data_IF_249027454080
#
_entry.id   IF_249027454080
#
_cell.length_a   1.000
_cell.length_b   1.000
_cell.length_c   1.000
_cell.angle_alpha   90.00
_cell.angle_beta   90.00
_cell.angle_gamma   90.00
#
_symmetry.space_group_name_H-M   'P 1'
#
loop_
_entity.id
_entity.type
_entity.pdbx_description
1 polymer ?
#
# COMPACT_ATOMS: atom_id res chain seq x y z
N UNK A 1 7.66 21.30 -10.04
CA UNK A 1 6.42 20.41 -9.37
C UNK A 1 7.32 19.65 -8.54
N UNK A 2 8.75 18.72 -9.16
CA UNK A 2 9.26 17.81 -8.28
C UNK A 2 9.78 17.99 -7.18
N UNK A 3 10.34 19.36 -7.18
CA UNK A 3 11.06 19.81 -5.90
C UNK A 3 10.35 20.19 -4.62
N UNK A 4 9.33 20.61 -4.78
CA UNK A 4 8.67 21.23 -3.87
C UNK A 4 7.77 19.66 -3.08
N UNK A 5 7.90 18.98 -3.86
CA UNK A 5 7.57 17.25 -3.36
C UNK A 5 8.28 17.09 -2.51
N UNK A 6 9.99 16.77 -3.18
CA UNK A 6 10.77 16.42 -2.34
C UNK A 6 11.51 17.29 -1.24
N UNK A 7 10.73 18.26 -1.06
CA UNK A 7 11.18 19.57 0.19
C UNK A 7 10.24 18.96 0.76
N UNK A 8 8.66 19.16 1.06
CA UNK A 8 7.52 18.67 1.59
C UNK A 8 8.36 16.88 2.16
N UNK A 9 8.66 16.29 1.75
CA UNK A 9 9.19 15.02 2.21
C UNK A 9 10.67 15.03 2.98
N UNK A 10 11.41 15.66 2.74
CA UNK A 10 12.40 15.91 3.77
C UNK A 10 12.25 16.53 4.92
N UNK A 11 11.54 17.44 4.83
CA UNK A 11 11.11 18.11 6.08
C UNK A 11 9.95 17.33 6.88
N UNK A 12 8.96 16.45 6.09
CA UNK A 12 8.47 15.55 7.08
C UNK A 12 9.34 14.39 8.11
N UNK A 13 10.40 13.85 7.02
CA UNK A 13 11.26 13.13 7.79
C UNK A 13 11.96 13.96 9.08
N UNK A 14 12.59 14.98 9.09
CA UNK A 14 13.17 15.77 9.69
C UNK A 14 12.42 15.66 11.59
N UNK A 15 11.22 16.08 11.20
CA UNK A 15 10.19 16.34 12.23
C UNK A 15 9.68 15.08 12.59
N UNK A 16 10.15 13.62 11.84
CA UNK A 16 9.67 12.33 12.35
C UNK A 16 10.94 11.32 13.34
N UNK A 17 11.78 12.21 12.42
CA UNK A 17 13.49 11.85 13.20
C UNK A 17 13.60 12.68 14.36
N UNK A 18 13.26 13.66 14.73
CA UNK A 18 12.64 14.53 15.54
C UNK A 18 12.31 13.67 17.08
N UNK A 19 11.23 13.83 16.78
CA UNK A 19 10.39 13.23 17.29
C UNK A 19 10.88 11.73 18.07
N UNK A 20 11.24 11.09 17.46
CA UNK A 20 12.24 9.88 17.80
C UNK A 20 13.37 9.73 17.16
N UNK A 21 14.41 9.54 17.89
CA UNK A 21 15.69 9.77 17.54
C UNK A 21 16.77 8.18 17.61
N UNK A 22 15.97 7.40 18.63
CA UNK A 22 15.85 6.07 18.19
C UNK A 22 16.18 5.12 16.88
N UNK A 23 15.37 5.26 16.33
CA UNK A 23 15.17 4.87 14.95
C UNK A 23 14.99 5.57 13.67
N UNK A 24 15.77 5.02 12.55
CA UNK A 24 16.17 5.77 11.22
C UNK A 24 14.58 5.65 10.59
N UNK A 25 14.08 7.09 10.41
CA UNK A 25 13.53 6.91 9.22
C UNK A 25 13.62 7.49 7.98
N UNK A 26 13.20 6.53 7.13
CA UNK A 26 13.13 6.33 6.00
C UNK A 26 12.08 6.73 5.04
N UNK A 27 12.52 8.04 4.25
CA UNK A 27 11.30 8.75 3.51
C UNK A 27 11.05 7.21 2.42
N UNK A 28 9.81 7.55 1.79
CA UNK A 28 9.07 7.23 0.73
C UNK A 28 8.52 7.76 -0.20
N UNK A 29 8.20 7.52 -1.40
CA UNK A 29 7.32 7.94 -2.51
C UNK A 29 6.48 6.69 -2.60
N UNK A 30 4.86 7.04 -2.39
CA UNK A 30 3.69 6.55 -2.56
C UNK A 30 3.08 6.84 -3.87
N UNK A 31 2.82 5.58 -4.67
CA UNK A 31 2.34 5.81 -6.11
C UNK A 31 1.19 4.65 -6.26
N UNK A 32 -0.35 4.91 -6.84
CA UNK A 32 -1.14 4.45 -6.98
C UNK A 32 -0.88 3.90 -8.46
N UNK A 33 -0.51 2.45 -8.94
CA UNK A 33 0.10 2.38 -10.32
C UNK A 33 -0.74 1.49 -10.88
N UNK A 34 -2.50 1.10 -10.35
CA UNK A 34 -3.48 0.24 -10.71
C UNK A 34 -4.42 1.06 -10.06
N UNK A 35 -5.47 2.12 -10.62
CA UNK A 35 -6.15 2.99 -10.05
C UNK A 35 -7.63 2.15 -10.33
N UNK A 36 -8.47 1.98 -9.28
CA UNK A 36 -9.74 1.61 -9.60
C UNK A 36 -10.80 3.07 -10.42
N UNK A 37 -11.60 2.23 -11.63
CA UNK A 37 -12.49 3.08 -11.52
C UNK A 37 -14.23 2.92 -11.62
N UNK A 38 -14.53 4.21 -11.18
CA UNK A 38 -16.17 3.99 -11.75
C UNK A 38 -16.59 3.50 -12.85
N UNK A 39 -16.09 4.02 -13.74
CA UNK A 39 -16.33 3.82 -15.15
C UNK A 39 -16.01 2.55 -15.54
N UNK A 40 -16.52 1.54 -16.30
CA UNK A 40 -16.14 0.28 -17.29
C UNK A 40 -14.49 1.31 -18.16
N UNK A 41 -13.51 0.01 -18.04
CA UNK A 41 -11.99 0.48 -18.35
C UNK A 41 -11.53 -0.60 -19.36
N UNK A 42 -10.60 -1.27 -19.88
CA UNK A 42 -10.42 -2.23 -20.95
C UNK A 42 -10.77 -3.68 -19.91
N UNK A 43 -11.78 -4.61 -21.18
CA UNK A 43 -11.87 -5.71 -20.41
C UNK A 43 -13.11 -5.63 -19.39
N UNK A 44 -13.95 -4.75 -19.51
CA UNK A 44 -15.13 -4.00 -17.79
C UNK A 44 -13.99 -4.38 -16.46
N UNK A 45 -12.67 -4.20 -16.56
CA UNK A 45 -12.26 -4.66 -15.13
C UNK A 45 -11.88 -3.33 -14.34
N UNK A 46 -12.66 -2.26 -14.64
CA UNK A 46 -13.14 -1.34 -13.80
C UNK A 46 -12.01 -1.14 -13.33
N UNK A 47 -10.80 -0.66 -13.60
CA UNK A 47 -9.53 -0.13 -13.45
C UNK A 47 -8.64 0.46 -14.37
N UNK A 48 -7.46 1.28 -14.44
CA UNK A 48 -6.37 1.57 -15.08
C UNK A 48 -5.14 1.70 -14.43
N UNK A 49 -4.38 0.68 -15.58
CA UNK A 49 -2.77 0.51 -15.11
C UNK A 49 -2.06 2.32 -15.45
N UNK A 50 -1.43 2.72 -14.81
CA UNK A 50 -0.52 3.50 -15.06
C UNK A 50 0.75 3.41 -16.34
N UNK A 51 0.63 4.40 -17.01
CA UNK A 51 1.76 4.45 -18.46
C UNK A 51 3.57 4.10 -16.97
N UNK A 52 4.04 2.81 -17.42
CA UNK A 52 4.68 2.88 -17.08
C UNK A 52 5.91 3.74 -17.06
N UNK A 53 6.38 4.79 -17.96
CA UNK A 53 7.19 6.27 -17.98
C UNK A 53 6.91 7.13 -16.73
N UNK A 54 5.38 6.89 -15.97
CA UNK A 54 5.26 7.27 -14.89
C UNK A 54 5.68 6.87 -13.51
N UNK A 55 5.83 5.49 -13.50
CA UNK A 55 6.43 4.54 -12.27
C UNK A 55 8.23 5.05 -12.75
N UNK A 56 8.40 4.63 -13.56
CA UNK A 56 9.92 5.37 -14.05
C UNK A 56 10.38 6.44 -13.27
N UNK A 57 9.29 7.37 -13.38
CA UNK A 57 9.75 8.65 -12.97
C UNK A 57 9.53 8.66 -11.64
N UNK A 58 8.26 8.17 -10.81
CA UNK A 58 8.72 7.91 -9.69
C UNK A 58 9.84 6.94 -8.82
N UNK A 59 10.27 6.30 -9.30
CA UNK A 59 11.28 5.47 -8.83
C UNK A 59 12.69 6.19 -9.13
N UNK A 60 12.98 7.27 -10.23
CA UNK A 60 13.87 7.78 -10.30
C UNK A 60 14.03 8.16 -9.32
N UNK A 61 13.09 9.35 -9.24
CA UNK A 61 12.79 10.29 -8.13
C UNK A 61 13.10 9.60 -6.45
N UNK A 62 12.79 8.99 -6.36
CA UNK A 62 13.14 7.89 -4.89
C UNK A 62 14.65 7.88 -5.04
N UNK A 63 15.41 7.20 -6.19
CA UNK A 63 16.43 6.97 -6.64
C UNK A 63 17.17 8.03 -6.16
N UNK A 64 16.95 9.09 -6.66
CA UNK A 64 17.70 10.58 -6.28
C UNK A 64 17.61 11.47 -4.89
N UNK A 65 16.69 10.71 -3.97
CA UNK A 65 16.90 11.21 -2.77
C UNK A 65 16.88 9.97 -1.41
N UNK A 66 17.43 8.69 -2.21
CA UNK A 66 17.64 7.09 -1.28
C UNK A 66 16.58 6.89 -0.48
N UNK A 67 15.31 7.21 -1.16
CA UNK A 67 13.95 7.24 -1.10
C UNK A 67 13.72 5.34 -1.40
N UNK A 68 12.67 4.83 -0.38
CA UNK A 68 11.73 3.85 -1.12
C UNK A 68 10.64 4.18 -1.75
N UNK A 69 10.20 3.27 -2.51
CA UNK A 69 8.54 3.42 -3.62
C UNK A 69 7.72 2.37 -2.86
N UNK A 70 6.27 2.89 -2.48
CA UNK A 70 5.50 1.67 -2.87
C UNK A 70 4.08 2.06 -3.82
N UNK A 71 4.62 0.94 -4.69
CA UNK A 71 3.76 0.80 -5.90
C UNK A 71 2.30 0.19 -5.35
N UNK A 72 1.50 0.94 -5.05
CA UNK A 72 -0.14 0.64 -5.04
C UNK A 72 -1.02 -0.25 -6.26
N UNK A 73 -1.41 -1.04 -5.62
CA UNK A 73 -3.00 -1.75 -6.63
C UNK A 73 -4.45 -1.67 -6.06
N UNK A 74 -5.09 -0.84 -7.04
CA UNK A 74 -6.30 -1.16 -6.72
C UNK A 74 -7.08 -2.04 -7.72
N UNK A 75 -7.64 -3.22 -7.52
CA UNK A 75 -7.95 -4.33 -8.43
C UNK A 75 -9.04 -3.53 -9.17
N UNK A 76 -10.34 -2.83 -8.79
CA UNK A 76 -11.42 -3.40 -9.25
C UNK A 76 -12.13 -4.63 -9.33
N UNK A 77 -12.63 -4.77 -10.67
CA UNK A 77 -13.33 -5.96 -11.40
C UNK A 77 -11.75 -7.03 -11.58
N UNK A 78 -10.30 -6.70 -11.19
CA UNK A 78 -9.06 -7.87 -11.64
C UNK A 78 -8.85 -8.39 -10.07
N UNK A 79 -7.76 -8.98 -10.16
CA UNK A 79 -6.99 -9.47 -8.77
C UNK A 79 -5.92 -9.25 -8.61
N UNK A 80 -5.31 -9.29 -7.53
CA UNK A 80 -3.83 -9.23 -7.14
C UNK A 80 -2.87 -9.67 -7.87
N UNK A 81 -3.36 -11.37 -7.71
CA UNK A 81 -2.84 -12.29 -8.53
C UNK A 81 -2.33 -11.22 -9.79
N UNK A 82 -3.45 -10.90 -10.95
CA UNK A 82 -3.18 -10.62 -12.17
C UNK A 82 -2.55 -9.63 -12.60
N UNK A 83 -2.64 -8.10 -11.26
CA UNK A 83 -2.53 -7.17 -11.21
C UNK A 83 -0.55 -7.08 -10.68
N UNK A 84 -0.06 -7.97 -9.79
CA UNK A 84 1.24 -7.93 -9.01
C UNK A 84 2.20 -8.40 -10.03
N UNK A 85 2.13 -9.23 -11.27
CA UNK A 85 2.27 -10.06 -12.39
C UNK A 85 3.31 -8.69 -13.35
N UNK A 86 1.93 -7.41 -13.59
CA UNK A 86 2.37 -6.31 -14.66
C UNK A 86 3.28 -5.73 -14.00
N UNK A 87 3.71 -5.58 -13.14
CA UNK A 87 4.50 -4.73 -12.21
C UNK A 87 5.90 -5.34 -11.96
N UNK A 88 5.84 -6.97 -11.87
CA UNK A 88 6.96 -7.71 -11.92
C UNK A 88 8.09 -6.68 -11.96
N UNK A 89 8.96 -6.14 -12.76
CA UNK A 89 10.08 -6.42 -12.84
C UNK A 89 10.43 -4.70 -12.10
N UNK A 90 9.46 -3.80 -11.68
CA UNK A 90 9.35 -3.32 -10.83
C UNK A 90 10.22 -3.52 -9.52
N UNK A 91 9.30 -4.94 -8.97
CA UNK A 91 9.73 -5.49 -7.45
C UNK A 91 10.98 -5.69 -7.45
N UNK A 92 11.74 -6.34 -8.93
CA UNK A 92 12.95 -6.69 -9.02
C UNK A 92 13.77 -5.52 -8.72
N UNK A 93 13.15 -4.04 -8.29
CA UNK A 93 14.39 -3.14 -7.62
C UNK A 93 14.48 -3.51 -6.19
N UNK A 94 15.24 -3.09 -5.28
CA UNK A 94 15.43 -3.40 -3.96
C UNK A 94 14.52 -2.31 -3.18
N UNK A 95 14.42 -1.23 -3.63
CA UNK A 95 13.87 -0.28 -3.15
C UNK A 95 12.32 -0.56 -3.62
N UNK A 96 12.01 -0.45 -4.08
CA UNK A 96 10.52 -1.07 -4.56
C UNK A 96 9.68 -2.48 -3.87
N UNK A 97 8.52 -1.26 -3.46
CA UNK A 97 7.35 -2.45 -2.53
C UNK A 97 6.19 -2.54 -2.68
N UNK A 98 5.40 -3.09 -2.09
CA UNK A 98 3.73 -3.19 -2.91
C UNK A 98 2.91 -2.96 -1.42
N UNK A 99 2.09 -1.79 -2.05
CA UNK A 99 0.81 -1.71 -1.22
C UNK A 99 -0.39 -2.19 -2.26
N UNK A 100 -1.42 -2.71 -1.35
CA UNK A 100 -2.54 -3.48 -2.10
C UNK A 100 -3.59 -2.85 -1.17
N UNK A 101 -4.99 -2.28 -1.84
CA UNK A 101 -5.98 -1.71 -1.12
C UNK A 101 -7.40 -2.47 -1.38
N UNK A 102 -7.50 -3.07 -0.51
CA UNK A 102 -8.97 -3.76 -0.19
C UNK A 102 -10.25 -3.31 -0.63
N UNK A 103 -9.96 -1.89 -0.52
CA UNK A 103 -11.40 -0.92 -0.24
C UNK A 103 -12.16 -1.32 -2.19
N UNK A 104 -10.90 -1.09 -2.76
CA UNK A 104 -11.94 -1.48 -4.71
C UNK A 104 -11.28 -2.65 -5.04
N UNK A 105 -11.72 -3.88 -4.12
CA UNK A 105 -11.41 -5.17 -4.49
C UNK A 105 -13.22 -5.65 -4.80
N UNK A 106 -14.01 -5.13 -5.85
CA UNK A 106 -15.16 -5.75 -6.22
C UNK A 106 -15.29 -6.54 -6.89
N UNK A 107 -15.40 -7.98 -6.05
CA UNK A 107 -15.35 -9.46 -6.13
C UNK A 107 -16.68 -9.85 -6.99
N UNK A 108 -17.81 -9.31 -6.27
CA UNK A 108 -19.17 -9.35 -6.89
C UNK A 108 -19.89 -8.58 -8.03
N UNK A 109 -19.01 -7.64 -8.75
CA UNK A 109 -19.20 -7.20 -9.84
C UNK A 109 -20.05 -5.48 -9.40
N UNK A 110 -19.90 -5.39 -8.30
CA UNK A 110 -19.98 -3.65 -8.17
C UNK A 110 -19.13 -2.29 -8.78
N UNK A 111 -19.48 -1.42 -8.86
CA UNK A 111 -18.60 -0.28 -9.13
C UNK A 111 -18.05 -0.03 -8.16
N UNK A 112 -16.74 0.27 -8.65
CA UNK A 112 -15.15 0.83 -7.48
C UNK A 112 -15.97 2.46 -6.49
N UNK A 113 -15.69 2.17 -5.45
CA UNK A 113 -16.34 3.69 -4.80
C UNK A 113 -17.61 3.45 -4.82
N UNK A 114 -18.56 2.57 -4.77
CA UNK A 114 -19.92 2.55 -4.34
C UNK A 114 -20.19 1.47 -3.39
N UNK A 115 -18.98 0.68 -2.95
CA UNK A 115 -18.75 -0.14 -1.78
C UNK A 115 -17.63 -0.38 -1.37
N UNK A 116 -17.46 -0.41 -0.06
CA UNK A 116 -15.80 -1.21 0.79
C UNK A 116 -15.61 -2.36 0.47
N UNK A 117 -14.60 -2.62 -0.20
CA UNK A 117 -14.67 -4.05 -0.69
C UNK A 117 -13.85 -4.77 0.03
N UNK A 118 -12.56 -6.44 -0.09
CA UNK A 118 -12.69 -7.06 0.54
C UNK A 118 -11.72 -7.61 0.11
N UNK A 119 -10.34 -7.82 0.65
CA UNK A 119 -9.54 -8.75 0.40
C UNK A 119 -9.93 -10.23 1.74
N UNK A 120 -9.53 -11.11 1.29
CA UNK A 120 -9.34 -12.64 1.75
C UNK A 120 -7.71 -12.84 2.37
N UNK A 121 -7.45 -13.61 3.07
CA UNK A 121 -5.81 -13.96 3.51
C UNK A 121 -5.51 -14.71 1.94
N UNK A 122 -6.00 -15.29 1.66
CA UNK A 122 -5.88 -16.06 0.10
C UNK A 122 -5.07 -14.53 -0.63
N UNK A 123 -5.89 -14.00 -1.12
CA UNK A 123 -5.82 -12.87 -1.72
C UNK A 123 -4.15 -12.30 -1.01
N UNK A 124 -4.32 -11.90 -0.20
CA UNK A 124 -2.81 -11.56 0.69
C UNK A 124 -1.81 -12.44 0.67
N UNK A 125 -1.99 -13.45 0.52
CA UNK A 125 -1.08 -14.40 0.67
C UNK A 125 -0.45 -14.53 -1.36
N UNK A 126 -1.41 -14.50 -1.81
CA UNK A 126 -1.19 -14.52 -3.36
C UNK A 126 0.38 -13.27 -3.77
N UNK A 127 -0.40 -12.00 -2.72
CA UNK A 127 0.96 -11.28 -3.35
C UNK A 127 2.03 -11.44 -2.43
N UNK A 128 1.89 -11.78 -1.12
CA UNK A 128 3.41 -12.32 -0.17
C UNK A 128 3.97 -13.67 -1.47
N UNK A 129 3.62 -14.52 -1.80
CA UNK A 129 4.18 -15.74 -2.69
C UNK A 129 4.84 -14.76 -3.65
N UNK A 130 4.05 -14.15 -4.39
CA UNK A 130 4.73 -13.60 -5.71
C UNK A 130 5.65 -12.85 -5.13
N UNK A 131 5.44 -11.70 -4.39
CA UNK A 131 7.23 -11.07 -3.85
C UNK A 131 7.87 -11.71 -3.00
N UNK A 132 8.20 -13.02 -2.54
CA UNK A 132 8.83 -13.95 -1.96
C UNK A 132 9.77 -14.97 -2.58
N UNK A 133 9.05 -14.91 -4.18
CA UNK A 133 9.76 -15.52 -5.57
C UNK A 133 10.29 -14.78 -5.97
N UNK A 134 10.25 -13.66 -6.13
CA UNK A 134 11.20 -12.17 -6.76
C UNK A 134 12.47 -12.07 -5.81
N UNK A 135 11.90 -12.02 -4.27
CA UNK A 135 13.09 -11.93 -3.32
C UNK A 135 13.87 -12.81 -3.44
N UNK A 136 13.39 -14.34 -3.45
CA UNK A 136 14.51 -15.40 -3.47
C UNK A 136 15.47 -15.56 -5.14
N UNK A 137 14.60 -15.58 -5.49
CA UNK A 137 15.05 -15.23 -7.33
C UNK A 137 16.31 -14.41 -7.78
N UNK A 138 16.21 -13.32 -6.75
CA UNK A 138 16.84 -12.12 -7.68
C UNK A 138 17.87 -11.93 -6.37
N UNK A 139 17.73 -12.13 -4.81
CA UNK A 139 18.70 -12.29 -3.67
C UNK A 139 18.57 -10.96 -3.51
N UNK A 140 16.88 -10.31 -2.75
CA UNK A 140 17.02 -8.94 -2.69
C UNK A 140 16.54 -9.08 -0.99
N UNK A 141 16.67 -7.62 -0.86
CA UNK A 141 16.46 -7.82 1.07
C UNK A 141 14.65 -7.83 0.63
N UNK A 142 14.09 -8.53 1.94
CA UNK A 142 12.58 -8.20 2.37
C UNK A 142 11.68 -7.24 1.51
N UNK A 143 10.90 -7.70 1.17
CA UNK A 143 10.18 -6.78 0.55
C UNK A 143 8.40 -6.34 1.87
N UNK A 144 8.34 -5.17 1.54
CA UNK A 144 7.38 -4.59 2.63
C UNK A 144 6.60 -4.71 1.58
N UNK A 145 4.88 -5.18 2.05
CA UNK A 145 3.35 -5.46 1.50
C UNK A 145 2.57 -4.65 2.63
N UNK A 146 2.38 -3.60 2.20
CA UNK A 146 1.59 -2.48 2.85
C UNK A 146 -0.25 -3.01 2.16
N UNK A 147 -0.90 -3.57 3.34
CA UNK A 147 -2.17 -3.47 3.03
C UNK A 147 -3.36 -2.61 3.95
N UNK A 148 -3.77 -1.79 2.74
CA UNK A 148 -4.46 -0.75 3.40
C UNK A 148 -6.05 -1.29 4.46
N UNK A 149 -6.26 -0.60 5.19
CA UNK A 149 -7.88 -1.61 6.28
C UNK A 149 -8.41 -0.49 7.21
N UNK A 150 -9.54 0.05 7.24
CA UNK A 150 -10.18 1.29 7.49
C UNK A 150 -11.33 0.14 8.47
N UNK A 151 -11.43 -0.48 7.67
CA UNK A 151 -12.99 -1.78 8.78
C UNK A 151 -12.57 -2.97 8.75
N UNK A 152 -13.02 -3.53 9.36
CA UNK A 152 -13.00 -5.09 9.81
C UNK A 152 -13.72 -5.92 8.49
N UNK A 153 -14.47 -6.24 7.73
CA UNK A 153 -14.25 -6.07 5.85
C UNK A 153 -13.41 -6.41 5.13
N UNK A 154 -12.84 -5.27 5.12
CA UNK A 154 -11.75 -5.12 4.30
C UNK A 154 -10.74 -6.34 4.27
N UNK A 155 -10.28 -6.54 5.19
CA UNK A 155 -9.36 -7.78 5.78
C UNK A 155 -10.39 -9.11 6.51
N UNK A 156 -10.27 -10.29 5.45
CA UNK A 156 -10.94 -11.34 6.22
C UNK A 156 -10.29 -12.58 6.13
N UNK A 157 -10.15 -13.42 7.66
CA UNK A 157 -9.34 -14.23 7.80
C UNK A 157 -8.20 -13.84 8.21
N UNK A 158 -7.86 -12.45 8.49
CA UNK A 158 -6.43 -12.26 8.75
C UNK A 158 -5.30 -13.42 9.59
N UNK A 159 -6.15 -13.90 10.60
CA UNK A 159 -5.06 -15.19 11.01
C UNK A 159 -4.07 -16.05 10.47
N UNK A 160 -4.74 -16.14 8.91
CA UNK A 160 -4.31 -17.17 7.73
C UNK A 160 -3.06 -16.54 6.82
N UNK A 161 -3.05 -14.94 7.22
CA UNK A 161 -2.09 -14.44 6.82
C UNK A 161 -0.83 -14.95 6.73
N UNK A 162 0.00 -15.13 6.35
CA UNK A 162 1.33 -15.79 6.11
C UNK A 162 2.24 -14.92 6.52
N UNK A 163 3.31 -14.86 7.53
CA UNK A 163 4.62 -14.28 8.17
C UNK A 163 5.71 -14.95 7.84
N UNK A 164 6.38 -14.44 7.03
CA UNK A 164 7.53 -14.87 6.28
C UNK A 164 8.92 -14.08 6.14
N UNK A 165 10.20 -14.59 6.04
CA UNK A 165 11.21 -13.76 5.85
C UNK A 165 11.35 -12.93 5.19
N UNK A 166 11.17 -13.26 3.65
CA UNK A 166 11.34 -12.32 2.69
C UNK A 166 9.95 -11.29 2.39
N UNK A 167 9.37 -11.36 3.15
CA UNK A 167 7.95 -10.41 3.26
C UNK A 167 7.67 -9.84 4.32
N UNK A 168 7.46 -8.81 4.26
CA UNK A 168 7.37 -8.21 6.26
C UNK A 168 5.81 -7.38 5.65
N UNK A 169 4.69 -8.12 6.45
CA UNK A 169 3.58 -7.28 5.86
C UNK A 169 3.29 -6.16 7.25
N UNK A 170 2.87 -4.82 6.73
CA UNK A 170 1.92 -4.03 7.28
C UNK A 170 0.67 -3.78 7.09
N UNK A 171 0.31 -3.99 8.29
CA UNK A 171 -1.58 -3.44 8.26
C UNK A 171 -1.46 -2.50 8.36
N UNK A 172 -2.15 -1.01 7.93
CA UNK A 172 -2.09 0.02 7.79
C UNK A 172 -3.31 0.88 7.99
N UNK A 173 -3.68 1.54 9.08
CA UNK A 173 -5.15 2.35 9.21
C UNK A 173 -4.79 3.67 8.21
N UNK A 174 -5.80 3.22 7.19
CA UNK A 174 -5.89 4.28 6.39
C UNK A 174 -7.18 5.15 6.31
N UNK A 175 -7.91 5.12 7.11
CA UNK A 175 -9.09 5.64 7.50
C UNK A 175 -9.47 7.18 7.48
N UNK A 176 -10.81 7.71 6.41
CA UNK A 176 -10.65 9.01 6.90
C UNK A 176 -11.65 9.36 8.24
N UNK A 177 -10.98 10.47 8.58
CA UNK A 177 -11.94 11.01 10.19
C UNK A 177 -11.64 11.83 10.95
N UNK A 178 -12.52 12.05 12.09
CA UNK A 178 -11.63 12.75 12.88
C UNK A 178 -10.47 12.26 13.80
N UNK A 179 -9.55 12.26 14.77
CA UNK A 179 -8.70 11.59 15.92
C UNK A 179 -9.60 10.85 16.81
N UNK A 180 -10.68 11.05 17.08
CA UNK A 180 -11.17 9.93 18.28
C UNK A 180 -11.62 8.36 16.81
N UNK A 181 -12.47 8.68 16.21
CA UNK A 181 -12.92 8.11 15.13
C UNK A 181 -11.39 6.90 14.35
N UNK A 182 -10.55 7.54 13.76
CA UNK A 182 -9.28 7.04 13.65
C UNK A 182 -8.72 6.28 15.15
N UNK A 183 -8.41 6.97 15.94
CA UNK A 183 -7.80 6.16 17.15
C UNK A 183 -8.75 4.55 17.35
N UNK A 184 -10.22 4.94 17.29
CA UNK A 184 -11.19 3.81 17.40
C UNK A 184 -11.14 3.06 16.60
N UNK A 185 -11.00 3.16 15.38
CA UNK A 185 -10.66 2.12 14.08
C UNK A 185 -9.28 1.76 14.10
N UNK A 186 -8.40 2.32 14.52
CA UNK A 186 -6.89 1.61 14.68
C UNK A 186 -6.91 0.30 15.73
N UNK A 187 -7.48 0.42 17.21
CA UNK A 187 -7.64 0.02 18.14
C UNK A 187 -8.83 -1.03 17.73
N UNK A 188 -9.71 -1.00 16.91
CA UNK A 188 -10.50 -2.18 17.01
C UNK A 188 -10.20 -3.08 15.75
N UNK A 189 -9.91 -2.69 14.50
CA UNK A 189 -9.70 -3.17 13.79
C UNK A 189 -7.97 -3.50 13.44
N UNK A 190 -6.83 -2.96 13.67
CA UNK A 190 -5.29 -2.79 13.20
C UNK A 190 -4.82 -3.23 14.97
N UNK A 191 -5.09 -2.71 15.79
CA UNK A 191 -4.50 -3.30 17.17
C UNK A 191 -5.22 -4.51 17.83
N UNK A 192 -6.31 -5.31 18.02
CA UNK A 192 -6.85 -6.28 18.12
C UNK A 192 -6.89 -7.42 17.38
N UNK A 193 -5.89 -7.02 15.26
CA UNK A 193 -6.48 -8.14 14.62
C UNK A 193 -4.61 -7.85 14.10
N UNK A 194 -3.63 -7.87 14.59
CA UNK A 194 -2.41 -8.33 14.56
C UNK A 194 -2.00 -9.11 13.42
N UNK A 195 -1.20 -8.86 12.61
CA UNK A 195 -0.60 -9.92 11.14
C UNK A 195 1.03 -9.94 11.89
N UNK A 196 1.72 -8.69 11.22
CA UNK A 196 3.41 -8.88 11.99
C UNK A 196 3.46 -6.94 12.18
N UNK A 197 3.37 -6.22 11.39
CA UNK A 197 3.34 -4.67 11.73
C UNK A 197 2.27 -3.64 11.41
N UNK A 198 2.33 -2.57 11.83
CA UNK A 198 1.25 -1.78 11.86
C UNK A 198 1.65 -0.26 11.57
N UNK A 199 0.76 0.08 10.57
CA UNK A 199 1.05 1.73 10.14
C UNK A 199 -0.41 2.55 10.71
N UNK A 200 0.10 3.89 10.14
CA UNK A 200 -0.87 4.92 10.09
C UNK A 200 -0.67 6.17 9.72
N UNK A 201 -1.76 6.12 8.59
CA UNK A 201 -1.68 7.30 7.28
C UNK A 201 -2.46 8.61 8.39
N UNK A 202 -1.70 9.36 8.15
CA UNK A 202 -2.22 11.06 8.51
C UNK A 202 -2.81 11.64 7.13
N UNK A 203 -4.01 12.08 7.10
CA UNK A 203 -4.33 13.54 6.36
C UNK A 203 -4.14 14.81 7.03
N UNK A 204 -3.18 15.22 6.83
CA UNK A 204 -2.42 16.76 7.35
C UNK A 204 -3.82 17.84 7.51
N UNK A 205 -4.29 17.87 6.38
CA UNK A 205 -5.16 18.39 6.21
C UNK A 205 -6.79 18.21 6.94
N UNK A 206 -7.08 17.22 7.39
CA UNK A 206 -8.38 16.44 8.03
C UNK A 206 -8.33 15.99 9.08
N UNK A 207 -7.04 15.32 9.48
CA UNK A 207 -7.26 14.68 11.03
C UNK A 207 -6.52 16.10 12.03
N UNK A 208 -6.23 17.57 11.87
CA UNK A 208 -5.44 18.57 12.59
C UNK A 208 -6.84 19.61 12.76
N UNK A 209 -7.82 19.45 11.64
CA UNK A 209 -9.29 20.26 12.56
C UNK A 209 -10.11 19.92 13.62
N UNK A 210 -10.45 20.63 14.46
CA UNK A 210 -11.21 20.37 16.13
C UNK A 210 -12.34 19.71 15.47
#
# INVERSE_FOLDING_TARGET
>A
MKLKRIEKLHAEVAKWQAADSSVKVIPALHYIAVTAQGSNSVNNKHRLRMPFRQIDTIVNWAKSIDAVVFLDIQVGHSSIKEEVVSLANYFKLPNVHLGIDPEFSMKNGETPGTKIGTFTADDINDAIDFLAKIVRENKLPPKVLVVHRFTQRMVTNYKKIKTIPEVQVVINMDGFGDKILKKSTYLAYIYREPVQFTGFKLFYKNDTKN
#
